data_IF_872601391410
#
_entry.id   IF_872601391410
#
_cell.length_a   1.000
_cell.length_b   1.000
_cell.length_c   1.000
_cell.angle_alpha   90.00
_cell.angle_beta   90.00
_cell.angle_gamma   90.00
#
_symmetry.space_group_name_H-M   'P 1'
#
loop_
_entity.id
_entity.type
_entity.pdbx_description
1 polymer ?
#
# COMPACT_ATOMS: atom_id res chain seq x y z
N UNK A 1 8.31 18.19 67.87
CA UNK A 1 8.57 18.85 66.87
C UNK A 1 10.14 19.56 66.19
N UNK A 2 10.77 19.35 65.06
CA UNK A 2 11.66 20.18 64.71
C UNK A 2 11.29 20.52 63.65
N UNK A 3 11.44 21.73 63.03
CA UNK A 3 10.97 21.78 61.52
C UNK A 3 12.53 22.37 60.86
N UNK A 4 12.94 21.30 59.61
CA UNK A 4 13.00 22.22 58.22
C UNK A 4 13.64 23.45 58.47
N UNK A 5 15.06 23.27 57.52
CA UNK A 5 15.78 24.19 56.58
C UNK A 5 17.14 24.08 55.94
N UNK A 6 17.06 23.34 55.08
CA UNK A 6 17.62 24.00 53.59
C UNK A 6 19.23 23.81 53.91
N UNK A 7 20.09 23.22 52.80
CA UNK A 7 20.75 22.98 51.54
C UNK A 7 21.71 24.14 51.37
N UNK A 8 22.60 23.38 50.31
CA UNK A 8 23.64 24.32 50.38
C UNK A 8 24.72 22.84 49.32
N UNK A 9 24.17 22.57 47.92
CA UNK A 9 25.55 22.62 47.06
C UNK A 9 26.81 21.66 46.95
N UNK A 10 27.09 20.59 47.01
CA UNK A 10 27.75 19.74 45.70
C UNK A 10 26.96 18.49 45.41
N UNK A 11 26.59 18.53 43.95
CA UNK A 11 25.93 16.95 43.81
C UNK A 11 27.31 16.86 42.37
N UNK A 12 27.94 15.28 42.94
CA UNK A 12 28.44 15.00 41.85
C UNK A 12 27.77 13.66 41.91
N UNK A 13 27.38 13.66 40.54
CA UNK A 13 26.24 13.04 40.08
C UNK A 13 27.25 11.46 39.44
N UNK A 14 28.08 10.48 39.80
CA UNK A 14 28.62 9.67 39.05
C UNK A 14 27.74 8.52 38.34
N UNK A 15 27.13 8.42 37.16
CA UNK A 15 26.32 7.55 36.41
C UNK A 15 27.53 6.60 35.94
N UNK A 16 27.97 5.38 36.24
CA UNK A 16 27.87 3.88 35.95
C UNK A 16 27.47 4.04 35.36
N UNK A 17 27.02 3.39 34.43
CA UNK A 17 26.41 2.78 32.80
C UNK A 17 27.28 1.30 32.76
N UNK A 18 26.72 0.47 34.16
CA UNK A 18 27.13 -1.06 33.97
C UNK A 18 26.01 -1.52 32.69
N UNK A 19 26.57 -1.68 31.23
CA UNK A 19 25.92 -2.65 30.51
C UNK A 19 25.52 -3.87 30.95
N UNK A 20 24.01 -3.98 31.08
CA UNK A 20 23.52 -5.40 31.15
C UNK A 20 22.92 -6.30 30.06
N UNK A 21 24.20 -6.52 29.31
CA UNK A 21 24.03 -7.42 27.86
C UNK A 21 23.47 -9.08 28.94
N UNK A 22 22.31 -8.89 28.95
CA UNK A 22 21.48 -10.15 28.92
C UNK A 22 20.55 -10.66 27.74
N UNK A 23 21.16 -11.53 27.16
CA UNK A 23 20.05 -11.88 25.65
C UNK A 23 19.26 -12.91 26.41
N UNK A 24 18.10 -12.84 25.48
CA UNK A 24 17.37 -13.85 25.79
C UNK A 24 16.51 -14.14 24.69
N UNK A 25 17.41 -15.38 23.65
CA UNK A 25 16.56 -16.05 22.61
C UNK A 25 15.87 -15.27 21.00
N UNK A 26 17.08 -15.31 20.09
CA UNK A 26 16.36 -15.77 18.97
C UNK A 26 15.16 -16.33 18.42
N UNK A 27 14.00 -15.75 19.25
CA UNK A 27 12.61 -16.46 18.35
C UNK A 27 12.88 -15.41 16.89
N UNK A 28 12.60 -16.73 16.01
CA UNK A 28 12.61 -16.15 14.56
C UNK A 28 10.85 -16.00 14.57
N UNK A 29 10.60 -14.47 14.07
CA UNK A 29 9.35 -14.29 13.84
C UNK A 29 8.58 -14.71 12.26
N UNK A 30 8.38 -16.19 12.74
CA UNK A 30 7.99 -17.29 12.06
C UNK A 30 6.69 -16.37 11.91
N UNK A 31 6.07 -15.69 10.88
CA UNK A 31 4.53 -15.04 10.36
C UNK A 31 4.09 -14.27 10.89
N UNK A 32 4.58 -12.92 10.71
CA UNK A 32 3.90 -11.21 10.98
C UNK A 32 4.43 -10.49 9.73
N UNK A 33 5.11 -10.91 9.09
CA UNK A 33 5.65 -9.64 7.92
C UNK A 33 4.38 -9.96 6.53
N UNK A 34 3.74 -10.91 6.23
CA UNK A 34 2.77 -11.23 5.61
C UNK A 34 1.16 -9.99 5.43
N UNK A 35 0.67 -10.03 6.88
CA UNK A 35 -0.01 -9.18 6.95
C UNK A 35 0.33 -7.57 6.79
N UNK A 36 1.52 -7.40 7.73
CA UNK A 36 2.31 -6.02 6.92
C UNK A 36 2.47 -5.80 5.55
N UNK A 37 2.99 -6.44 5.20
CA UNK A 37 3.66 -6.00 3.63
C UNK A 37 2.27 -5.68 2.83
N UNK A 38 1.40 -6.79 2.97
CA UNK A 38 0.05 -6.61 2.33
C UNK A 38 -0.44 -5.41 3.08
N UNK A 39 -0.68 -4.78 3.85
CA UNK A 39 -1.27 -3.22 4.30
C UNK A 39 -0.71 -2.18 3.88
N UNK A 40 0.63 -2.12 3.90
CA UNK A 40 1.85 -1.56 3.31
C UNK A 40 1.63 -1.25 1.74
N UNK A 41 1.22 -2.46 1.49
CA UNK A 41 0.78 -2.57 -0.07
C UNK A 41 -0.72 -1.83 -0.53
N UNK A 42 -1.24 -2.23 -0.11
CA UNK A 42 -2.44 -1.68 -0.15
C UNK A 42 -2.84 -0.17 0.17
N UNK A 43 -2.37 0.13 1.15
CA UNK A 43 -2.03 1.67 1.26
C UNK A 43 -1.53 2.63 0.39
N UNK A 44 -0.38 2.04 -0.26
CA UNK A 44 0.51 2.34 -1.04
C UNK A 44 -0.48 2.40 -2.97
N UNK A 45 -1.26 1.41 -3.34
CA UNK A 45 -1.99 1.74 -4.28
C UNK A 45 -2.95 2.72 -4.56
N UNK A 46 -3.88 3.07 -3.28
CA UNK A 46 -4.73 4.04 -3.28
C UNK A 46 -3.76 5.37 -3.66
N UNK A 47 -3.15 5.34 -2.38
CA UNK A 47 -2.71 6.78 -2.27
C UNK A 47 -1.56 7.31 -3.72
N UNK A 48 -1.08 5.99 -4.43
CA UNK A 48 -0.74 6.52 -6.17
C UNK A 48 -1.61 6.94 -6.53
N UNK A 49 -2.76 6.80 -7.07
CA UNK A 49 -3.78 6.74 -7.56
C UNK A 49 -4.14 8.13 -7.07
N UNK A 50 -4.45 8.49 -6.35
CA UNK A 50 -4.96 9.69 -5.73
C UNK A 50 -3.80 10.81 -5.66
N UNK A 51 -2.53 10.49 -5.76
CA UNK A 51 -1.05 10.95 -5.76
C UNK A 51 -0.68 11.59 -7.71
N UNK A 52 -1.35 10.63 -8.09
CA UNK A 52 -1.10 10.80 -9.36
C UNK A 52 -2.43 11.72 -9.82
N UNK A 53 -3.55 11.90 -9.53
CA UNK A 53 -4.81 12.67 -9.52
C UNK A 53 -4.20 14.49 -8.88
N UNK A 54 -3.89 14.26 -7.53
CA UNK A 54 -3.32 15.49 -7.36
C UNK A 54 -2.60 16.36 -8.29
N UNK A 55 -1.12 15.61 -8.66
CA UNK A 55 0.02 15.98 -9.45
C UNK A 55 -0.97 16.53 -10.69
N UNK A 56 -1.90 16.09 -11.22
CA UNK A 56 -2.56 16.12 -12.24
C UNK A 56 -3.85 17.81 -12.03
N UNK A 57 -3.58 18.32 -11.22
CA UNK A 57 -4.55 19.64 -10.57
C UNK A 57 -5.53 19.09 -9.99
N UNK A 58 -5.79 18.26 -9.40
CA UNK A 58 -7.03 18.09 -8.79
C UNK A 58 -7.17 18.23 -7.24
N UNK A 59 -7.54 18.56 -6.75
CA UNK A 59 -7.74 19.16 -5.20
C UNK A 59 -8.10 17.77 -4.65
N UNK A 60 -7.23 17.70 -3.21
CA UNK A 60 -7.28 16.14 -2.55
C UNK A 60 -7.83 15.75 -2.35
N UNK A 61 -9.40 16.25 -1.92
CA UNK A 61 -10.59 15.46 -1.45
C UNK A 61 -11.47 15.23 -2.48
N UNK A 62 -11.23 15.74 -3.93
CA UNK A 62 -11.87 15.61 -4.90
C UNK A 62 -11.23 14.70 -5.26
N UNK A 63 -9.84 13.85 -5.61
CA UNK A 63 -9.19 12.88 -6.21
C UNK A 63 -9.52 11.92 -5.02
N UNK A 64 -9.72 12.39 -3.68
CA UNK A 64 -9.59 10.94 -2.61
C UNK A 64 -11.18 10.43 -2.63
N UNK A 65 -12.33 11.21 -3.19
CA UNK A 65 -13.87 10.91 -3.42
C UNK A 65 -13.63 10.17 -4.96
N UNK A 66 -12.76 10.54 -5.72
CA UNK A 66 -12.83 9.89 -6.84
C UNK A 66 -12.34 8.42 -7.16
N UNK A 67 -10.96 8.40 -6.30
CA UNK A 67 -10.05 6.89 -5.86
C UNK A 67 -11.15 5.71 -5.34
N UNK A 68 -11.88 6.34 -4.13
CA UNK A 68 -13.12 5.73 -3.46
C UNK A 68 -13.98 5.43 -4.67
N UNK A 69 -15.32 6.42 -5.44
CA UNK A 69 -15.67 6.03 -6.57
C UNK A 69 -15.45 4.96 -7.83
N UNK A 70 -13.40 4.97 -7.92
CA UNK A 70 -13.41 3.92 -9.01
C UNK A 70 -13.47 2.30 -8.08
N UNK A 71 -13.32 2.16 -7.08
CA UNK A 71 -13.45 0.77 -6.89
C UNK A 71 -14.68 0.34 -5.45
N UNK A 72 -15.17 -0.61 -5.50
CA UNK A 72 -16.44 -1.04 -4.93
C UNK A 72 -16.23 -1.44 -3.40
N UNK A 73 -14.72 -2.46 -3.35
CA UNK A 73 -14.56 -3.21 -2.36
C UNK A 73 -13.16 -2.64 -1.98
N UNK A 74 -11.86 -3.50 -1.06
CA UNK A 74 -10.63 -3.22 -1.16
C UNK A 74 -10.26 -4.11 -1.90
N UNK A 75 -9.61 -3.88 -2.92
CA UNK A 75 -9.19 -4.26 -4.23
C UNK A 75 -7.71 -4.12 -4.45
N UNK A 76 -7.33 -3.41 -3.20
CA UNK A 76 -5.81 -3.22 -3.27
C UNK A 76 -4.35 -4.63 -3.77
N UNK A 77 -5.42 -6.05 -2.96
CA UNK A 77 -4.59 -6.74 -3.30
C UNK A 77 -4.09 -7.06 -4.89
N UNK A 78 -5.54 -7.38 -5.84
CA UNK A 78 -5.66 -7.37 -6.35
C UNK A 78 -5.07 -6.09 -8.05
N UNK A 79 -4.67 -5.08 -7.41
CA UNK A 79 -3.88 -3.65 -7.60
C UNK A 79 -2.75 -3.93 -7.82
N UNK A 80 -2.09 -4.51 -6.48
CA UNK A 80 -0.91 -5.56 -6.39
C UNK A 80 -0.18 -6.33 -7.10
N UNK A 81 -1.13 -7.31 -7.27
CA UNK A 81 -0.92 -8.68 -8.30
C UNK A 81 -0.99 -8.12 -9.67
N UNK A 82 -1.27 -6.96 -10.04
CA UNK A 82 -1.64 -6.54 -11.54
C UNK A 82 -0.49 -6.14 -12.03
N UNK A 83 0.39 -5.68 -11.21
CA UNK A 83 1.84 -5.01 -11.88
C UNK A 83 2.98 -5.57 -11.53
N UNK A 84 2.49 -6.47 -10.76
CA UNK A 84 3.71 -7.64 -10.37
C UNK A 84 3.45 -9.05 -11.10
N UNK A 85 2.68 -9.32 -11.50
CA UNK A 85 2.29 -10.49 -12.51
C UNK A 85 3.30 -10.74 -13.68
N UNK A 86 4.38 -12.19 -13.56
CA UNK A 86 5.32 -11.57 -14.14
C UNK A 86 4.61 -11.79 -15.97
N UNK A 87 3.53 -12.40 -16.17
CA UNK A 87 3.11 -12.63 -17.94
C UNK A 87 2.52 -11.47 -18.29
N UNK A 88 2.31 -10.78 -17.11
CA UNK A 88 1.23 -9.54 -17.41
C UNK A 88 2.41 -8.47 -17.96
N UNK A 89 3.95 -8.37 -16.81
CA UNK A 89 4.46 -7.19 -18.31
C UNK A 89 4.50 -5.60 -18.04
N UNK A 90 3.48 -5.36 -16.99
CA UNK A 90 2.86 -3.93 -16.54
C UNK A 90 3.54 -3.16 -15.73
N UNK A 91 4.03 -2.25 -16.06
CA UNK A 91 4.75 -0.96 -15.06
C UNK A 91 3.63 -1.08 -14.12
N UNK A 92 4.37 -0.68 -12.98
CA UNK A 92 3.11 0.27 -11.65
C UNK A 92 2.97 1.56 -12.12
N UNK A 93 3.61 2.68 -13.06
CA UNK A 93 3.36 3.83 -13.38
C UNK A 93 2.38 3.96 -14.38
N UNK A 94 2.59 3.42 -15.29
CA UNK A 94 1.20 3.11 -16.43
C UNK A 94 0.02 2.50 -15.53
N UNK A 95 0.11 1.16 -15.00
CA UNK A 95 -1.53 0.76 -14.10
C UNK A 95 -1.97 2.15 -13.39
N UNK A 96 -0.98 2.51 -12.77
CA UNK A 96 -1.44 3.97 -12.05
C UNK A 96 -2.26 4.99 -13.03
N UNK A 97 -1.34 5.55 -13.49
CA UNK A 97 -1.76 6.80 -14.35
C UNK A 97 -2.88 6.20 -15.23
N UNK A 98 -2.98 5.00 -15.78
CA UNK A 98 -4.59 4.38 -16.32
C UNK A 98 -5.51 4.16 -15.30
N UNK A 99 -5.58 4.12 -14.09
CA UNK A 99 -6.40 3.76 -12.80
C UNK A 99 -6.64 5.69 -12.88
N UNK A 100 -5.81 6.82 -12.49
CA UNK A 100 -6.26 7.60 -12.32
C UNK A 100 -7.28 8.52 -13.77
N UNK A 101 -7.07 8.10 -14.86
CA UNK A 101 -7.29 8.58 -16.08
C UNK A 101 -8.97 7.91 -16.13
N UNK A 102 -9.11 6.63 -15.29
CA UNK A 102 -9.98 5.65 -15.43
C UNK A 102 -11.21 6.57 -14.20
N UNK A 103 -10.35 7.09 -13.18
CA UNK A 103 -10.83 7.49 -12.04
C UNK A 103 -11.56 9.16 -12.75
N UNK A 104 -10.39 10.21 -13.30
CA UNK A 104 -10.59 11.40 -13.75
C UNK A 104 -12.20 11.02 -14.70
N UNK A 105 -12.59 10.12 -15.53
CA UNK A 105 -13.74 9.90 -16.27
C UNK A 105 -14.66 9.58 -15.18
N UNK A 106 -14.72 9.08 -14.13
CA UNK A 106 -16.10 8.87 -13.22
C UNK A 106 -16.10 7.18 -13.86
N UNK A 107 -14.92 6.46 -14.58
CA UNK A 107 -15.28 5.25 -14.99
C UNK A 107 -14.80 3.90 -13.95
N UNK A 108 -16.24 3.35 -13.02
CA UNK A 108 -15.96 2.11 -12.47
C UNK A 108 -15.27 1.09 -12.99
N UNK A 109 -14.21 1.00 -12.63
CA UNK A 109 -13.24 -0.25 -12.44
C UNK A 109 -13.60 -1.40 -11.25
N UNK A 110 -14.26 -2.76 -11.98
CA UNK A 110 -14.31 -3.62 -10.88
C UNK A 110 -13.24 -5.25 -11.17
N UNK A 111 -12.46 -4.75 -9.67
CA UNK A 111 -11.07 -6.17 -10.04
C UNK A 111 -11.88 -7.14 -9.84
N UNK A 112 -12.53 -7.55 -9.72
CA UNK A 112 -13.40 -9.07 -9.71
C UNK A 112 -14.49 -9.33 -10.96
N UNK A 113 -14.65 -8.37 -11.60
CA UNK A 113 -14.93 -9.12 -13.33
C UNK A 113 -13.67 -9.23 -13.32
N UNK A 114 -13.58 -10.36 -14.79
CA UNK A 114 -13.03 -10.66 -15.51
C UNK A 114 -12.84 -10.00 -16.46
N UNK A 115 -13.91 -9.74 -16.96
CA UNK A 115 -14.05 -8.87 -18.19
C UNK A 115 -13.95 -7.57 -18.29
N UNK A 116 -14.30 -6.91 -16.97
CA UNK A 116 -13.31 -5.43 -16.60
C UNK A 116 -11.86 -5.00 -16.45
N UNK A 117 -10.79 -6.18 -15.68
CA UNK A 117 -9.68 -6.60 -15.92
C UNK A 117 -9.28 -6.81 -17.00
N UNK A 118 -9.72 -7.96 -17.87
CA UNK A 118 -9.25 -7.57 -19.56
C UNK A 118 -9.23 -6.22 -20.49
N UNK A 119 -10.41 -5.45 -19.89
CA UNK A 119 -10.94 -4.39 -20.83
C UNK A 119 -9.72 -3.47 -19.98
N UNK A 120 -9.76 -3.09 -18.98
CA UNK A 120 -8.83 -2.86 -17.89
C UNK A 120 -7.22 -2.88 -18.95
N UNK A 121 -6.99 -4.23 -18.76
CA UNK A 121 -4.99 -4.72 -19.12
C UNK A 121 -5.19 -4.24 -20.81
N UNK A 122 -6.03 -4.48 -21.85
CA UNK A 122 -6.56 -4.17 -22.98
C UNK A 122 -6.42 -2.71 -23.23
N UNK A 123 -7.31 -2.05 -22.26
CA UNK A 123 -6.51 -0.71 -22.57
C UNK A 123 -4.54 -0.04 -22.55
N UNK A 124 -4.02 -0.79 -21.95
CA UNK A 124 -2.56 -0.74 -21.64
C UNK A 124 -1.74 -1.52 -22.59
N UNK A 125 -2.32 -2.71 -22.62
CA UNK A 125 -1.28 -3.28 -23.58
C UNK A 125 -2.29 -4.60 -24.49
N UNK A 126 -2.82 -3.77 -25.91
CA UNK A 126 -3.58 -4.37 -27.17
C UNK A 126 -2.84 -5.53 -27.11
N UNK A 127 -4.13 -6.54 -27.40
CA UNK A 127 -3.67 -8.25 -28.13
C UNK A 127 -3.20 -8.71 -27.07
N UNK A 128 -3.51 -9.52 -25.88
CA UNK A 128 -4.08 -10.36 -24.68
C UNK A 128 -3.86 -11.85 -25.75
N UNK A 129 -2.24 -12.34 -24.78
CA UNK A 129 -2.31 -13.93 -25.56
C UNK A 129 -2.85 -14.52 -24.33
N UNK A 130 -3.04 -15.95 -24.64
CA UNK A 130 -3.58 -17.00 -23.92
C UNK A 130 -2.92 -16.93 -22.17
N UNK A 131 -1.85 -16.49 -22.32
CA UNK A 131 -1.14 -16.80 -20.69
C UNK A 131 -1.82 -15.60 -20.04
N UNK A 132 -1.14 -14.02 -20.63
CA UNK A 132 -1.98 -12.98 -19.97
C UNK A 132 -3.48 -12.62 -19.16
N UNK A 133 -4.26 -13.51 -20.32
CA UNK A 133 -5.73 -13.70 -20.02
C UNK A 133 -5.90 -14.86 -18.95
N UNK A 134 -4.88 -16.13 -18.84
CA UNK A 134 -4.87 -16.64 -17.32
C UNK A 134 -4.02 -15.99 -16.59
N UNK A 135 -3.78 -15.43 -16.53
CA UNK A 135 -3.50 -14.33 -15.51
C UNK A 135 -3.81 -13.29 -15.39
N UNK A 136 -4.74 -12.46 -16.00
CA UNK A 136 -6.26 -11.88 -15.53
C UNK A 136 -6.97 -12.81 -14.65
N UNK A 137 -7.30 -14.04 -15.20
CA UNK A 137 -8.27 -14.90 -14.56
C UNK A 137 -7.90 -15.13 -13.33
N UNK A 138 -6.51 -15.44 -12.89
CA UNK A 138 -6.00 -15.93 -11.48
C UNK A 138 -6.51 -14.80 -10.47
N UNK A 139 -6.13 -13.64 -11.02
CA UNK A 139 -6.13 -12.27 -10.13
C UNK A 139 -7.46 -11.93 -9.93
N UNK A 140 -8.20 -11.98 -10.76
CA UNK A 140 -10.05 -11.59 -10.39
C UNK A 140 -10.46 -12.95 -9.09
N UNK A 141 -9.85 -14.01 -9.17
CA UNK A 141 -10.44 -14.84 -8.79
C UNK A 141 -9.68 -14.66 -7.36
N UNK A 142 -8.68 -13.71 -6.86
CA UNK A 142 -7.76 -13.23 -5.49
C UNK A 142 -9.37 -13.10 -4.71
N UNK A 143 -8.86 -13.25 -3.35
CA UNK A 143 -10.25 -13.35 -2.35
C UNK A 143 -9.26 -12.49 -1.30
#
# INVERSE_FOLDING_TARGET
>A
MVKIFILTKRSIFLIVLVSNTINPLLASPLYTDSVSQSYQERAISYLDIQNSLTSKGLQKEIAEAKVKKLFKEDTSLKLAYLYKHPDLALSKNIVIDTFAKQALFDKYCDLNSYDSLVGFVQSIHPNLDKKQLSAIKQIAKLS
#
